data_IF_481033285426
#
_entry.id   IF_481033285426
#
_cell.length_a   1.000
_cell.length_b   1.000
_cell.length_c   1.000
_cell.angle_alpha   90.00
_cell.angle_beta   90.00
_cell.angle_gamma   90.00
#
_symmetry.space_group_name_H-M   'P 1'
#
loop_
_entity.id
_entity.type
_entity.pdbx_description
1 polymer ?
#
# COMPACT_ATOMS: atom_id res chain seq x y z
N UNK A 1 30.29 -12.74 -6.83
CA UNK A 1 29.88 -11.84 -6.41
C UNK A 1 28.28 -12.00 -5.35
N UNK A 2 28.37 -10.93 -4.34
CA UNK A 2 27.23 -10.98 -3.45
C UNK A 2 26.06 -10.71 -4.69
N UNK A 3 24.83 -11.10 -4.52
CA UNK A 3 23.50 -10.38 -4.52
C UNK A 3 22.62 -9.72 -4.11
N UNK A 4 22.35 -8.39 -4.79
CA UNK A 4 22.20 -7.63 -4.14
C UNK A 4 20.56 -6.98 -4.56
N UNK A 5 19.24 -6.81 -3.71
CA UNK A 5 18.09 -6.58 -4.23
C UNK A 5 17.16 -6.03 -3.30
N UNK A 6 16.30 -5.10 -3.78
CA UNK A 6 15.04 -5.05 -3.03
C UNK A 6 13.59 -5.47 -3.94
N UNK A 7 12.63 -5.82 -3.55
CA UNK A 7 11.80 -6.11 -4.23
C UNK A 7 10.87 -5.30 -2.87
N UNK A 8 9.77 -4.24 -3.25
CA UNK A 8 8.85 -3.46 -2.60
C UNK A 8 7.92 -3.94 -2.96
N UNK A 9 6.78 -4.49 -1.71
CA UNK A 9 5.50 -5.33 -2.01
C UNK A 9 4.80 -3.91 -1.42
N UNK A 10 4.24 -3.15 -2.21
CA UNK A 10 2.96 -2.19 -1.66
C UNK A 10 1.63 -2.80 -1.65
N UNK A 11 1.44 -2.56 -0.44
CA UNK A 11 -0.41 -3.32 -0.14
C UNK A 11 -1.16 -1.86 -0.27
N UNK A 12 -1.58 -1.25 -1.13
CA UNK A 12 -3.29 -0.38 -0.78
C UNK A 12 -4.14 -0.43 -0.22
N UNK A 13 -4.27 -0.67 1.07
CA UNK A 13 -5.46 -1.30 1.94
C UNK A 13 -6.40 0.28 1.99
N UNK A 14 -6.01 1.27 1.59
CA UNK A 14 -7.11 2.71 1.81
C UNK A 14 -8.10 2.68 0.19
N UNK A 15 -9.22 2.60 0.94
CA UNK A 15 -10.55 2.77 0.22
C UNK A 15 -10.31 4.05 -0.48
N UNK A 16 -9.56 5.32 -0.11
CA UNK A 16 -9.59 6.49 -0.32
C UNK A 16 -8.94 7.01 -1.45
N UNK A 17 -7.63 6.39 -1.49
CA UNK A 17 -6.31 6.78 -2.55
C UNK A 17 -6.94 5.95 -3.38
N UNK A 18 -5.83 6.63 -4.62
CA UNK A 18 -5.17 5.90 -5.84
C UNK A 18 -3.92 6.63 -6.18
N UNK A 19 -2.94 5.32 -5.94
CA UNK A 19 -1.48 5.82 -6.24
C UNK A 19 -1.12 6.27 -7.43
N UNK A 20 -0.53 7.18 -8.21
CA UNK A 20 -0.63 7.61 -9.43
C UNK A 20 0.39 8.55 -9.49
N UNK A 21 1.16 8.37 -10.74
CA UNK A 21 2.49 9.25 -11.21
C UNK A 21 3.71 8.69 -10.91
N UNK A 22 4.07 7.50 -10.77
CA UNK A 22 5.12 7.12 -9.96
C UNK A 22 6.28 7.71 -11.03
N UNK A 23 7.73 7.95 -10.05
CA UNK A 23 8.80 8.55 -10.04
C UNK A 23 9.50 7.76 -9.39
N UNK A 24 11.02 7.11 -10.19
CA UNK A 24 12.18 6.56 -9.00
C UNK A 24 13.29 6.86 -9.87
N UNK A 25 14.42 7.44 -8.37
CA UNK A 25 15.30 7.62 -8.59
C UNK A 25 16.50 6.74 -7.78
N UNK A 26 17.30 6.64 -8.11
CA UNK A 26 18.56 5.08 -8.05
C UNK A 26 19.87 5.92 -7.64
N UNK A 27 19.74 6.06 -6.45
CA UNK A 27 21.82 6.56 -6.36
C UNK A 27 22.72 5.09 -6.78
N UNK A 28 22.16 3.96 -6.28
CA UNK A 28 22.86 3.02 -6.82
C UNK A 28 22.21 2.12 -7.36
N UNK A 29 22.42 0.90 -8.38
CA UNK A 29 21.62 0.00 -8.78
C UNK A 29 20.77 0.74 -9.99
N UNK A 30 20.10 -0.22 -10.08
CA UNK A 30 18.96 0.15 -11.06
C UNK A 30 17.28 -0.80 -10.91
N UNK A 31 16.50 -0.01 -11.67
CA UNK A 31 15.06 -0.54 -11.32
C UNK A 31 14.81 -1.80 -12.53
N UNK A 32 14.40 -2.86 -11.98
CA UNK A 32 13.95 -4.20 -12.81
C UNK A 32 13.01 -4.30 -13.18
N UNK A 33 12.25 -4.07 -12.15
CA UNK A 33 10.94 -3.68 -12.40
C UNK A 33 10.05 -2.50 -12.22
N UNK A 34 9.46 -1.52 -12.79
CA UNK A 34 8.82 -0.52 -12.54
C UNK A 34 7.80 -0.35 -11.66
N UNK A 35 7.72 0.40 -11.31
CA UNK A 35 6.48 0.85 -10.41
C UNK A 35 5.34 0.82 -10.97
N UNK A 36 3.93 0.38 -10.99
CA UNK A 36 2.60 0.01 -12.08
C UNK A 36 2.50 1.52 -12.04
N UNK A 37 1.95 2.45 -12.96
CA UNK A 37 1.41 3.21 -13.32
C UNK A 37 -0.35 4.12 -12.50
N UNK A 38 -0.73 3.22 -12.32
CA UNK A 38 -1.78 3.18 -11.19
C UNK A 38 -2.01 1.95 -10.00
N UNK A 39 -2.00 2.22 -8.49
CA UNK A 39 -2.23 1.23 -7.77
C UNK A 39 -3.75 1.28 -7.37
N UNK A 40 -4.71 1.53 -7.37
CA UNK A 40 -6.24 1.16 -6.98
C UNK A 40 -6.36 1.35 -5.14
N UNK A 41 -7.43 1.48 -4.93
CA UNK A 41 -8.11 1.37 -3.53
C UNK A 41 -8.15 -0.21 -3.28
N UNK A 42 -7.49 -0.54 -2.40
CA UNK A 42 -7.57 -2.02 -1.95
C UNK A 42 -7.14 -3.34 -2.84
N UNK A 43 -5.83 -2.59 -3.38
CA UNK A 43 -5.32 -3.07 -4.29
C UNK A 43 -3.65 -3.21 -4.04
N UNK A 44 -3.01 -3.93 -4.61
CA UNK A 44 -1.27 -4.35 -4.45
C UNK A 44 -0.30 -4.44 -5.80
N UNK A 45 0.69 -3.77 -5.26
CA UNK A 45 1.69 -3.69 -6.33
C UNK A 45 3.15 -4.23 -5.97
N UNK A 46 4.08 -4.59 -6.59
CA UNK A 46 5.28 -5.12 -6.55
C UNK A 46 6.68 -4.16 -7.59
N UNK A 47 7.54 -4.26 -6.84
CA UNK A 47 8.52 -3.66 -7.83
C UNK A 47 9.69 -3.98 -7.26
N UNK A 48 10.70 -4.31 -8.50
CA UNK A 48 11.71 -4.50 -7.88
C UNK A 48 13.36 -3.60 -8.13
N UNK A 49 14.51 -4.22 -7.43
CA UNK A 49 15.28 -2.77 -7.30
C UNK A 49 16.62 -3.79 -7.32
N UNK A 50 17.53 -3.73 -8.59
CA UNK A 50 18.62 -4.81 -8.30
C UNK A 50 20.09 -3.94 -8.70
N UNK A 51 20.80 -4.28 -8.11
CA UNK A 51 22.48 -3.77 -8.21
C UNK A 51 22.74 -4.13 -9.55
N UNK A 52 23.90 -2.74 -9.42
CA UNK A 52 24.52 -3.22 -11.33
C UNK A 52 25.09 -4.59 -11.24
N UNK A 53 25.32 -5.47 -12.45
CA UNK A 53 25.89 -6.58 -13.10
C UNK A 53 27.49 -6.07 -12.74
N UNK A 54 28.36 -6.27 -12.51
CA UNK A 54 29.83 -7.09 -12.18
C UNK A 54 30.18 -5.60 -11.45
N UNK A 55 29.68 -4.84 -10.76
CA UNK A 55 29.83 -3.39 -9.74
C UNK A 55 29.70 -3.92 -8.35
N UNK A 56 30.82 -3.38 -7.44
CA UNK A 56 30.38 -3.60 -6.10
C UNK A 56 29.24 -2.57 -5.39
N UNK A 57 28.03 -2.24 -5.72
CA UNK A 57 27.48 -1.87 -5.88
C UNK A 57 25.99 -2.19 -5.04
N UNK A 58 25.30 -1.42 -4.13
CA UNK A 58 24.29 -2.00 -3.84
C UNK A 58 22.40 -1.98 -4.58
N UNK A 59 21.44 -1.84 -4.02
CA UNK A 59 20.51 -1.62 -4.43
C UNK A 59 19.63 -0.39 -3.40
N UNK A 60 19.79 0.97 -3.89
CA UNK A 60 19.50 2.09 -3.38
C UNK A 60 18.79 3.66 -4.14
N UNK A 61 17.78 3.90 -3.27
CA UNK A 61 17.06 5.11 -4.42
C UNK A 61 15.46 5.45 -3.29
N UNK A 62 15.12 5.99 -3.83
CA UNK A 62 13.75 6.44 -3.37
C UNK A 62 13.05 6.63 -4.60
N UNK A 63 11.18 5.91 -4.45
CA UNK A 63 10.00 6.17 -5.46
C UNK A 63 8.80 6.91 -4.45
N UNK A 64 8.20 7.71 -5.28
CA UNK A 64 7.19 8.29 -5.28
C UNK A 64 6.06 7.97 -6.17
N UNK A 65 5.10 7.97 -5.06
CA UNK A 65 3.41 7.87 -5.93
C UNK A 65 3.01 9.34 -5.60
N UNK A 66 2.16 9.71 -6.70
CA UNK A 66 0.90 11.13 -6.31
C UNK A 66 -0.42 10.72 -5.65
N UNK A 67 -0.63 10.77 -4.62
CA UNK A 67 -1.79 10.33 -3.77
C UNK A 67 -3.08 11.49 -4.16
N UNK A 68 -3.93 10.55 -5.70
CA UNK A 68 -4.79 10.87 -5.98
C UNK A 68 -6.24 10.75 -5.20
N UNK A 69 -7.01 11.35 -4.38
CA UNK A 69 -8.40 11.22 -3.70
C UNK A 69 -9.49 10.93 -4.66
N UNK A 70 -9.81 9.80 -4.48
CA UNK A 70 -11.29 9.57 -5.15
C UNK A 70 -12.35 10.27 -5.23
N UNK A 71 -12.54 11.05 -3.97
CA UNK A 71 -13.89 11.54 -3.76
C UNK A 71 -13.54 12.95 -4.42
N UNK A 72 -13.03 13.52 -4.21
CA UNK A 72 -12.41 14.78 -4.66
C UNK A 72 -11.42 15.08 -5.97
N UNK A 73 -11.00 13.94 -6.31
CA UNK A 73 -10.21 13.83 -7.45
C UNK A 73 -9.08 14.48 -7.44
N UNK A 74 -8.77 14.78 -6.37
CA UNK A 74 -7.71 16.35 -6.17
C UNK A 74 -6.15 15.14 -5.93
N UNK A 75 -5.13 14.98 -6.40
CA UNK A 75 -3.88 15.41 -5.90
C UNK A 75 -3.09 16.24 -4.65
N UNK A 76 -3.00 15.99 -3.63
CA UNK A 76 -2.19 16.74 -2.76
C UNK A 76 -1.12 16.84 -2.33
N UNK A 77 -0.95 15.52 -2.31
CA UNK A 77 0.12 14.50 -1.56
C UNK A 77 0.96 13.86 -2.54
N UNK A 78 2.18 13.54 -1.98
CA UNK A 78 3.02 12.58 -2.73
C UNK A 78 3.55 11.52 -1.33
N UNK A 79 3.40 9.93 -1.80
CA UNK A 79 3.85 9.11 -1.14
C UNK A 79 5.06 9.12 -1.44
N UNK A 80 6.48 9.05 -0.44
CA UNK A 80 7.56 8.52 -1.03
C UNK A 80 7.96 7.10 0.10
N UNK A 81 8.81 6.59 -0.90
CA UNK A 81 9.46 5.11 -0.26
C UNK A 81 11.12 5.19 -0.53
N UNK A 82 11.74 5.43 0.73
CA UNK A 82 13.72 4.91 0.68
C UNK A 82 13.12 3.32 0.96
N UNK A 83 14.74 3.35 -0.24
CA UNK A 83 15.15 1.42 0.26
C UNK A 83 16.57 2.02 -0.07
N UNK A 84 16.92 0.80 1.05
CA UNK A 84 18.61 0.74 0.58
C UNK A 84 19.04 -0.49 1.44
N UNK A 85 19.90 -0.83 0.03
CA UNK A 85 20.59 -2.45 0.56
C UNK A 85 21.74 -2.25 -0.14
N UNK A 86 22.88 -2.05 1.16
CA UNK A 86 24.17 -1.74 0.13
C UNK A 86 25.30 -3.39 0.59
N UNK A 87 25.96 -2.69 -0.25
CA UNK A 87 26.93 -3.82 -0.93
C UNK A 87 27.49 -5.11 0.06
N UNK A 88 28.63 -3.72 1.01
CA UNK A 88 28.90 -4.51 2.28
C UNK A 88 28.25 -4.63 3.37
N UNK A 89 27.82 -5.56 3.85
CA UNK A 89 26.41 -5.82 5.18
C UNK A 89 27.73 -6.16 6.42
N UNK A 90 29.17 -6.34 6.41
CA UNK A 90 29.98 -6.32 7.80
C UNK A 90 30.24 -4.45 8.44
N UNK A 91 29.88 -3.55 7.35
CA UNK A 91 30.25 -2.22 7.81
C UNK A 91 28.61 -1.63 7.81
N UNK A 92 27.54 -1.96 6.38
CA UNK A 92 26.41 -1.49 6.48
C UNK A 92 25.33 -2.17 6.84
N UNK A 93 23.98 -1.72 7.45
CA UNK A 93 22.55 -2.30 7.46
C UNK A 93 21.85 -1.65 6.19
N UNK A 94 20.46 -2.68 6.64
CA UNK A 94 19.04 -2.43 5.71
C UNK A 94 19.04 -1.29 5.84
N UNK A 95 18.04 -0.59 5.15
CA UNK A 95 17.08 0.98 5.80
C UNK A 95 16.12 1.09 4.60
N UNK A 96 14.99 1.56 5.77
CA UNK A 96 14.24 1.78 4.62
C UNK A 96 12.85 2.93 5.64
N UNK A 97 12.19 3.78 4.83
CA UNK A 97 11.86 4.72 4.97
C UNK A 97 10.43 5.19 4.16
N UNK A 98 9.72 5.44 4.96
CA UNK A 98 8.07 5.66 4.26
C UNK A 98 8.18 7.22 4.85
N UNK A 99 7.33 7.61 4.02
CA UNK A 99 6.46 9.44 4.44
C UNK A 99 5.61 9.61 3.17
N UNK A 100 5.12 10.88 3.21
CA UNK A 100 3.94 11.57 2.87
C UNK A 100 4.64 13.19 2.89
N UNK A 101 4.39 14.02 1.80
CA UNK A 101 5.01 14.82 1.51
C UNK A 101 3.64 16.04 0.87
N UNK A 102 4.19 17.14 0.81
CA UNK A 102 3.23 18.03 -0.03
C UNK A 102 3.49 17.67 -1.56
N UNK A 103 2.63 18.11 -2.66
CA UNK A 103 3.01 18.58 -3.86
C UNK A 103 3.83 18.58 -4.57
N UNK A 104 4.71 18.32 -5.49
CA UNK A 104 5.77 19.30 -6.32
C UNK A 104 7.00 18.40 -5.35
N UNK A 105 7.20 18.11 -4.44
CA UNK A 105 8.37 17.38 -3.68
C UNK A 105 9.10 16.75 -5.15
N UNK A 106 10.59 16.60 -5.52
CA UNK A 106 10.80 15.70 -6.76
C UNK A 106 11.54 14.54 -6.31
N UNK A 107 11.25 13.24 -7.50
CA UNK A 107 11.61 12.19 -7.20
C UNK A 107 13.28 12.21 -7.17
N UNK A 108 14.27 12.67 -6.44
CA UNK A 108 15.51 13.25 -6.62
C UNK A 108 16.38 12.74 -6.06
N UNK A 109 18.08 13.34 -5.79
CA UNK A 109 19.06 12.96 -4.78
C UNK A 109 18.28 13.87 -3.65
N UNK A 110 17.62 14.59 -3.75
CA UNK A 110 17.45 15.41 -3.02
C UNK A 110 16.38 15.01 -1.75
N UNK A 111 15.19 14.43 -2.02
CA UNK A 111 14.69 13.53 -1.60
C UNK A 111 15.10 12.03 -0.39
N UNK A 112 15.98 11.65 -1.43
CA UNK A 112 17.04 10.52 -0.73
C UNK A 112 17.54 10.71 0.04
N UNK A 113 18.77 11.87 0.03
CA UNK A 113 19.29 12.24 1.05
C UNK A 113 18.53 12.82 2.16
N UNK A 114 17.26 13.55 2.23
CA UNK A 114 16.40 13.82 3.44
C UNK A 114 16.32 12.31 4.19
N UNK A 115 15.46 11.46 3.17
CA UNK A 115 15.02 10.26 3.83
C UNK A 115 15.88 9.47 4.46
N UNK A 116 17.17 9.20 3.68
CA UNK A 116 18.73 8.21 4.61
C UNK A 116 19.35 9.52 5.49
N UNK A 117 19.58 10.52 5.19
CA UNK A 117 20.50 10.77 6.47
C UNK A 117 19.82 12.17 7.68
N UNK A 118 18.89 12.97 7.02
CA UNK A 118 18.54 13.48 7.74
C UNK A 118 17.68 13.42 8.91
N UNK A 119 16.97 14.24 9.63
CA UNK A 119 16.03 14.06 10.85
C UNK A 119 14.77 14.38 10.40
N UNK A 120 14.23 12.65 11.21
CA UNK A 120 12.72 12.08 10.41
C UNK A 120 11.48 13.51 10.85
N UNK A 121 11.19 14.16 9.91
CA UNK A 121 10.20 15.54 9.50
C UNK A 121 9.17 14.98 8.39
N UNK A 122 8.33 14.58 8.48
CA UNK A 122 7.03 13.97 7.50
C UNK A 122 7.25 12.28 6.73
N UNK A 123 8.49 12.06 7.51
CA UNK A 123 8.63 10.49 6.92
C UNK A 123 8.89 9.51 8.56
N UNK A 124 8.93 8.20 8.45
CA UNK A 124 9.76 7.45 9.59
C UNK A 124 11.13 6.74 8.80
N UNK A 125 12.01 6.56 9.53
CA UNK A 125 12.51 5.56 9.15
C UNK A 125 12.90 4.63 9.93
N UNK A 126 13.55 3.78 9.62
CA UNK A 126 13.72 2.17 10.26
C UNK A 126 15.12 1.06 9.69
N UNK A 127 15.93 0.61 10.46
CA UNK A 127 16.87 -0.17 10.02
C UNK A 127 15.56 -1.46 9.57
N UNK A 128 16.27 -2.39 8.67
CA UNK A 128 15.61 -3.67 7.95
C UNK A 128 16.56 -4.48 8.16
N UNK A 129 15.26 -4.52 9.77
CA UNK A 129 15.89 -5.74 10.85
C UNK A 129 14.53 -7.10 11.01
N UNK A 130 13.50 -6.98 10.55
CA UNK A 130 11.84 -7.04 10.33
C UNK A 130 11.07 -5.97 11.11
N UNK A 131 11.84 -5.13 12.06
CA UNK A 131 10.57 -4.07 12.73
C UNK A 131 10.09 -3.23 11.75
N UNK A 132 8.86 -2.93 12.48
CA UNK A 132 8.05 -2.27 11.53
C UNK A 132 7.85 -0.72 11.72
N UNK A 133 7.98 0.08 10.78
CA UNK A 133 8.06 1.61 11.14
C UNK A 133 6.84 2.12 10.68
N UNK A 134 5.73 3.11 11.40
CA UNK A 134 4.56 3.71 11.07
C UNK A 134 4.69 5.11 10.87
N UNK A 135 4.21 5.70 9.72
CA UNK A 135 4.04 7.29 9.06
C UNK A 135 2.82 7.26 9.96
N UNK A 136 2.05 8.67 10.59
CA UNK A 136 0.99 8.59 10.66
C UNK A 136 0.71 10.26 10.27
N UNK A 137 -0.05 10.51 8.86
CA UNK A 137 -0.64 11.68 8.69
C UNK A 137 -1.95 11.87 9.04
N UNK A 138 -2.75 12.77 8.75
CA UNK A 138 -3.84 13.61 8.82
C UNK A 138 -4.68 12.31 8.22
N UNK A 139 -4.67 12.07 6.99
CA UNK A 139 -5.60 10.87 6.40
C UNK A 139 -5.43 9.68 5.96
N UNK A 140 -3.71 9.57 6.11
CA UNK A 140 -3.38 8.33 5.90
C UNK A 140 -2.43 7.48 6.59
N UNK A 141 -2.19 6.38 7.06
CA UNK A 141 -1.17 5.81 7.54
C UNK A 141 -0.35 5.24 6.92
N UNK A 142 0.87 4.72 6.84
CA UNK A 142 1.76 4.35 5.89
C UNK A 142 2.53 3.43 7.15
N UNK A 143 2.62 2.41 7.16
CA UNK A 143 3.75 1.44 7.28
C UNK A 143 4.80 0.30 6.82
N UNK A 144 5.97 0.24 7.11
CA UNK A 144 6.66 0.01 6.37
C UNK A 144 7.59 -0.88 7.43
N UNK A 145 7.99 -2.39 6.81
CA UNK A 145 8.88 -3.57 7.41
C UNK A 145 10.04 -3.55 6.32
N UNK A 146 11.15 -3.70 6.89
CA UNK A 146 12.34 -4.57 6.13
C UNK A 146 13.14 -5.83 6.57
N UNK A 147 13.31 -6.68 5.26
CA UNK A 147 14.45 -7.92 6.04
C UNK A 147 15.80 -7.25 6.05
N UNK A 148 16.27 -8.63 7.00
CA UNK A 148 17.84 -7.38 6.67
C UNK A 148 18.88 -8.60 5.71
N UNK A 149 18.15 -9.09 4.85
CA UNK A 149 18.64 -10.03 4.08
C UNK A 149 19.23 -8.99 3.15
N UNK A 150 20.69 -9.88 2.05
CA UNK A 150 21.13 -9.42 0.52
C UNK A 150 20.14 -9.06 -0.59
N UNK A 151 18.62 -10.02 -0.28
CA UNK A 151 17.69 -9.95 -1.48
C UNK A 151 16.51 -9.53 -0.62
N UNK A 152 16.37 -8.20 0.06
CA UNK A 152 15.78 -7.60 0.55
C UNK A 152 14.23 -7.65 0.47
N UNK A 153 13.34 -7.73 0.88
CA UNK A 153 11.78 -7.63 0.83
C UNK A 153 11.34 -6.51 2.10
N UNK A 154 10.67 -5.12 1.32
CA UNK A 154 10.09 -4.03 2.34
C UNK A 154 8.63 -4.54 1.83
N UNK A 155 8.05 -4.53 2.92
CA UNK A 155 6.39 -4.40 2.63
C UNK A 155 6.34 -2.94 3.09
N UNK A 156 5.39 -2.47 2.22
CA UNK A 156 4.56 -1.22 2.45
C UNK A 156 3.35 -1.15 2.62
N UNK A 157 2.49 -1.23 3.72
CA UNK A 157 0.66 -1.17 3.53
C UNK A 157 0.33 0.21 3.89
N UNK A 158 -0.28 0.53 3.46
CA UNK A 158 -1.28 1.73 3.27
C UNK A 158 -2.61 2.29 3.67
N UNK A 159 -3.04 2.56 4.79
CA UNK A 159 -4.63 3.01 5.29
C UNK A 159 -4.90 4.02 5.36
N UNK A 160 -6.48 3.99 5.52
CA UNK A 160 -6.82 5.65 6.05
C UNK A 160 -6.30 5.53 7.55
N UNK A 161 -6.38 6.73 7.56
CA UNK A 161 -6.04 7.58 8.95
C UNK A 161 -7.65 7.36 9.70
N UNK A 162 -8.40 6.86 10.60
CA UNK A 162 -8.94 6.90 11.44
C UNK A 162 -9.62 8.05 12.21
N UNK A 163 -10.41 8.77 11.85
CA UNK A 163 -11.00 10.04 12.03
C UNK A 163 -11.75 9.20 13.19
N UNK A 164 -11.58 9.55 14.36
CA UNK A 164 -12.12 9.41 15.36
C UNK A 164 -13.32 10.05 15.68
N UNK A 165 -14.40 10.22 14.71
CA UNK A 165 -15.78 10.86 14.69
C UNK A 165 -17.30 10.07 14.22
N UNK A 166 -18.08 9.56 15.35
CA UNK A 166 -18.98 7.95 15.47
C UNK A 166 -19.33 7.70 13.95
N UNK A 167 -18.58 6.65 14.03
CA UNK A 167 -19.58 5.33 12.73
C UNK A 167 -21.19 4.89 13.54
N UNK A 168 -21.97 5.92 13.44
CA UNK A 168 -23.23 5.26 13.45
C UNK A 168 -23.26 4.86 12.11
N UNK A 169 -23.48 3.12 12.29
CA UNK A 169 -23.62 2.30 10.90
C UNK A 169 -25.36 2.30 10.88
N UNK A 170 -26.23 2.94 10.66
CA UNK A 170 -27.56 2.33 10.47
C UNK A 170 -28.18 1.24 9.36
N UNK A 171 -27.84 0.16 9.64
CA UNK A 171 -28.04 -0.44 8.60
C UNK A 171 -29.80 -0.72 8.44
N UNK A 172 -30.43 -0.55 7.29
CA UNK A 172 -31.69 -0.50 6.66
C UNK A 172 -31.84 -1.85 5.48
N UNK A 173 -32.34 -3.24 6.33
CA UNK A 173 -32.27 -4.58 5.38
C UNK A 173 -33.69 -4.25 4.76
N UNK A 174 -33.33 -3.87 3.45
CA UNK A 174 -34.52 -4.20 2.71
C UNK A 174 -35.03 -5.81 2.00
N UNK A 175 -36.16 -5.73 2.74
CA UNK A 175 -36.64 -7.50 2.97
C UNK A 175 -36.41 -7.92 0.68
N UNK A 176 -35.32 -8.01 0.02
CA UNK A 176 -35.07 -8.54 -0.89
C UNK A 176 -34.20 -9.14 -0.93
N UNK A 177 -34.02 -10.42 -0.96
CA UNK A 177 -32.81 -11.68 -0.47
C UNK A 177 -31.24 -11.44 -1.25
N UNK A 178 -31.15 -10.63 -1.92
CA UNK A 178 -30.36 -10.66 -2.76
C UNK A 178 -29.35 -9.39 -2.72
N UNK A 179 -29.97 -8.12 -1.95
CA UNK A 179 -28.97 -7.20 -1.81
C UNK A 179 -28.87 -6.05 -0.25
N UNK A 180 -27.99 -6.08 -0.03
CA UNK A 180 -28.00 -5.01 1.57
C UNK A 180 -27.26 -3.24 1.14
N UNK A 181 -27.91 -2.78 1.28
CA UNK A 181 -27.63 -1.70 1.47
C UNK A 181 -27.34 -1.04 2.83
N UNK A 182 -26.10 -0.52 2.41
CA UNK A 182 -25.39 0.59 3.32
C UNK A 182 -25.37 1.93 3.46
N UNK A 183 -25.54 2.26 4.31
CA UNK A 183 -25.88 3.82 4.42
C UNK A 183 -25.06 4.03 5.37
N UNK A 184 -23.42 5.47 4.90
CA UNK A 184 -23.05 6.15 5.76
C UNK A 184 -23.11 7.79 5.71
N UNK A 185 -23.70 8.19 6.94
CA UNK A 185 -23.21 9.53 6.73
C UNK A 185 -21.93 9.95 7.32
N UNK A 186 -21.56 10.81 6.32
CA UNK A 186 -20.47 11.71 6.44
C UNK A 186 -20.51 13.21 6.86
N UNK A 187 -19.74 13.67 7.19
CA UNK A 187 -19.90 15.03 7.63
C UNK A 187 -18.41 16.18 7.39
N UNK A 188 -18.30 16.92 6.35
CA UNK A 188 -17.43 17.71 5.68
C UNK A 188 -16.92 18.80 6.60
N UNK A 189 -15.87 18.98 6.63
CA UNK A 189 -15.15 20.50 7.32
C UNK A 189 -15.64 21.42 7.83
N UNK A 190 -16.98 21.73 6.52
CA UNK A 190 -18.09 22.86 6.78
C UNK A 190 -19.16 22.72 7.45
N UNK A 191 -19.50 21.20 7.88
CA UNK A 191 -20.29 20.78 8.56
C UNK A 191 -21.69 20.30 7.82
N UNK A 192 -21.09 20.21 6.22
CA UNK A 192 -22.27 19.80 5.43
C UNK A 192 -22.35 17.87 5.56
N UNK A 193 -23.54 17.12 6.32
CA UNK A 193 -24.09 16.07 5.84
C UNK A 193 -23.96 15.37 4.43
N UNK A 194 -23.43 14.16 4.48
CA UNK A 194 -23.61 13.67 3.16
C UNK A 194 -23.80 12.51 3.65
N UNK A 195 -24.81 11.93 2.93
CA UNK A 195 -25.27 10.50 2.60
C UNK A 195 -24.71 9.38 1.27
N UNK A 196 -23.86 8.65 1.83
CA UNK A 196 -23.15 7.52 0.54
C UNK A 196 -24.13 6.19 0.81
N UNK A 197 -24.18 5.88 -0.11
CA UNK A 197 -25.19 4.74 -0.51
C UNK A 197 -24.13 3.42 -1.37
N UNK A 198 -23.79 2.52 -0.36
CA UNK A 198 -23.39 1.52 -1.29
C UNK A 198 -23.88 0.23 -1.00
N UNK A 199 -24.29 -0.70 -2.36
CA UNK A 199 -24.99 -1.61 -2.59
C UNK A 199 -23.79 -3.00 -2.83
N UNK A 200 -24.08 -3.50 -1.96
CA UNK A 200 -23.54 -5.49 -2.17
C UNK A 200 -24.41 -6.46 -2.32
N UNK A 201 -23.99 -6.96 -4.06
CA UNK A 201 -24.51 -8.25 -4.03
C UNK A 201 -24.33 -9.61 -3.22
N UNK A 202 -24.98 -10.51 -2.70
CA UNK A 202 -24.45 -12.21 -2.22
C UNK A 202 -24.79 -12.82 -3.75
N UNK A 203 -23.66 -13.40 -3.86
CA UNK A 203 -24.03 -14.35 -5.19
C UNK A 203 -23.51 -15.63 -4.06
N UNK A 204 -24.85 -16.68 -4.04
CA UNK A 204 -24.61 -17.56 -3.28
C UNK A 204 -23.97 -19.12 -4.77
N UNK A 205 -22.64 -19.39 -4.31
CA UNK A 205 -22.49 -20.25 -4.95
C UNK A 205 -23.32 -21.71 -4.72
N UNK A 206 -24.61 -22.35 -5.48
CA UNK A 206 -25.52 -23.48 -5.04
C UNK A 206 -24.54 -24.57 -5.60
N UNK A 207 -24.06 -25.42 -4.50
CA UNK A 207 -23.27 -26.30 -4.61
C UNK A 207 -24.34 -28.16 -4.94
N UNK A 208 -23.84 -27.92 -6.47
CA UNK A 208 -24.56 -29.60 -6.88
C UNK A 208 -24.48 -30.81 -6.27
N UNK A 209 -25.51 -31.03 -5.63
CA UNK A 209 -25.89 -32.30 -4.91
C UNK A 209 -25.69 -33.49 -6.07
N UNK A 210 -24.26 -34.76 -5.66
CA UNK A 210 -24.58 -35.70 -6.47
C UNK A 210 -26.15 -36.60 -6.19
N UNK A 211 -26.21 -37.22 -7.60
CA UNK A 211 -27.22 -38.32 -7.26
C UNK A 211 -27.18 -39.56 -6.68
N UNK A 212 -27.51 -40.25 -5.33
CA UNK A 212 -27.40 -41.75 -5.00
C UNK A 212 -28.69 -42.09 -5.47
N UNK A 213 -28.52 -43.96 -5.68
CA UNK A 213 -29.45 -44.45 -6.46
C UNK A 213 -30.37 -45.06 -5.85
N UNK A 214 -31.25 -45.38 -6.42
CA UNK A 214 -32.49 -45.90 -6.56
C UNK A 214 -32.81 -47.39 -4.90
N UNK A 215 -33.62 -47.01 -4.57
CA UNK A 215 -34.16 -47.84 -3.55
C UNK A 215 -35.30 -48.74 -3.86
N UNK A 216 -35.37 -49.80 -4.17
CA UNK A 216 -36.48 -50.96 -4.38
C UNK A 216 -37.17 -51.05 -3.53
N UNK A 217 -38.62 -50.72 -2.80
CA UNK A 217 -39.17 -51.24 -2.34
C UNK A 217 -41.23 -52.15 -2.90
N UNK A 218 -41.18 -53.35 -2.65
CA UNK A 218 -42.43 -54.20 -3.11
C UNK A 218 -43.17 -53.79 -2.04
N UNK A 219 -44.27 -53.89 -2.71
CA UNK A 219 -45.35 -53.90 -1.98
C UNK A 219 -46.75 -54.92 -2.67
N UNK A 220 -47.07 -56.35 -1.89
CA UNK A 220 -47.90 -57.54 -2.36
C UNK A 220 -49.06 -56.50 -2.26
#
# INVERSE_FOLDING_TARGET
MPHRSCTVEVNNNSGLFTLTNPRVFTESGHCEVPPPPFVGPCSMASIMFNKTTGAATGAVGVFTYDLLNTNYNECSKVLAVMYSVPYDRNLYSNWCAVGVFERGVECDYNLYDNMYNNDQYNFVRGQGDGSSVTYQGEFLMVSASMSDNGEAVIRVDISDAGMGMGMGQEAATIADTRFTLYLLDYTDEFGTAFVKATITSLLTVESMNPISAMGSDKVK
#
